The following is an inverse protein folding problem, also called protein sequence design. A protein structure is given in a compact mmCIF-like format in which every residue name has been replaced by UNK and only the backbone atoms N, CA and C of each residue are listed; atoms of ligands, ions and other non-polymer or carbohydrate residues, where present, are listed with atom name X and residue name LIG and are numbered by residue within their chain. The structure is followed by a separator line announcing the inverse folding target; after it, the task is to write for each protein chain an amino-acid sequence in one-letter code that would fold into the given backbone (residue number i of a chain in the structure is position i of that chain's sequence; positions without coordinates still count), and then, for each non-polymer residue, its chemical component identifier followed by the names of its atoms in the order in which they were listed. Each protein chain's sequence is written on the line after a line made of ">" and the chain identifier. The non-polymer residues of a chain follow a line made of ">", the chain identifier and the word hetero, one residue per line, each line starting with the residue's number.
data_IF_469994305415
#
_entry.id   IF_469994305415
#
_cell.length_a   1.000
_cell.length_b   1.000
_cell.length_c   1.000
_cell.angle_alpha   90.00
_cell.angle_beta   90.00
_cell.angle_gamma   90.00
#
_symmetry.space_group_name_H-M   'P 1'
#
loop_
_entity.id
_entity.type
_entity.pdbx_description
1 polymer ?
#
# COMPACT_ATOMS: atom_id res chain seq x y z
N UNK A 1 -21.27 -82.64 20.62
CA UNK A 1 -20.38 -81.29 20.66
C UNK A 1 -20.47 -80.44 20.11
N UNK A 2 -20.82 -79.48 19.22
CA UNK A 2 -21.08 -78.53 18.12
C UNK A 2 -20.82 -77.45 18.43
N UNK A 3 -19.23 -76.64 18.07
CA UNK A 3 -18.61 -75.73 18.60
C UNK A 3 -18.88 -74.66 17.61
N UNK A 4 -19.96 -74.36 17.83
CA UNK A 4 -20.35 -73.05 16.63
C UNK A 4 -19.41 -71.93 17.37
N UNK A 5 -18.66 -71.19 15.65
CA UNK A 5 -17.70 -70.77 14.74
C UNK A 5 -18.70 -69.56 14.61
N UNK A 6 -18.60 -68.49 15.41
CA UNK A 6 -18.95 -67.13 15.21
C UNK A 6 -17.65 -66.32 14.39
N UNK A 7 -18.16 -66.16 13.36
CA UNK A 7 -16.73 -65.41 12.49
C UNK A 7 -17.64 -64.03 12.05
N UNK A 8 -17.82 -63.42 13.23
CA UNK A 8 -18.96 -61.85 12.47
C UNK A 8 -18.40 -60.58 13.59
N UNK A 9 -17.39 -60.35 13.72
CA UNK A 9 -17.08 -58.79 14.13
C UNK A 9 -15.70 -58.30 14.18
N UNK A 10 -15.15 -58.70 13.25
CA UNK A 10 -14.12 -58.50 12.48
C UNK A 10 -14.01 -57.08 11.35
N UNK A 11 -14.98 -57.52 10.91
CA UNK A 11 -14.96 -56.84 9.27
C UNK A 11 -15.82 -55.81 9.60
N UNK A 12 -16.49 -55.37 10.52
CA UNK A 12 -17.67 -53.79 10.84
C UNK A 12 -16.54 -53.04 11.63
N UNK A 13 -15.99 -53.38 12.62
CA UNK A 13 -14.80 -53.20 13.17
C UNK A 13 -14.03 -52.51 12.64
N UNK A 14 -13.36 -52.47 11.50
CA UNK A 14 -12.37 -51.99 10.22
C UNK A 14 -12.88 -51.40 9.27
N UNK A 15 -14.15 -51.31 8.89
CA UNK A 15 -14.87 -50.33 8.29
C UNK A 15 -15.57 -48.85 9.60
N UNK A 16 -15.67 -49.24 10.58
CA UNK A 16 -15.74 -48.45 11.31
C UNK A 16 -14.80 -47.00 11.82
N UNK A 17 -13.64 -47.93 11.99
CA UNK A 17 -12.07 -47.72 12.14
C UNK A 17 -11.67 -46.64 10.91
N UNK A 18 -12.12 -47.34 9.68
CA UNK A 18 -11.79 -46.47 8.48
C UNK A 18 -12.71 -45.35 8.14
N UNK A 19 -13.76 -45.59 8.21
CA UNK A 19 -14.73 -43.87 8.32
C UNK A 19 -13.95 -42.93 9.33
N UNK A 20 -14.17 -43.25 10.53
CA UNK A 20 -13.54 -42.50 12.06
C UNK A 20 -11.79 -41.58 11.09
N UNK A 21 -11.10 -42.41 10.50
CA UNK A 21 -9.65 -42.13 9.91
C UNK A 21 -10.15 -40.97 8.82
N UNK A 22 -11.15 -41.50 7.73
CA UNK A 22 -11.42 -40.92 6.94
C UNK A 22 -12.07 -38.85 6.96
N UNK A 23 -13.30 -39.21 8.52
CA UNK A 23 -13.54 -38.19 9.23
C UNK A 23 -12.75 -37.17 10.09
N UNK A 24 -11.68 -37.96 10.55
CA UNK A 24 -10.48 -36.79 11.46
C UNK A 24 -10.10 -36.45 10.25
N UNK A 25 -9.22 -36.98 8.84
CA UNK A 25 -8.27 -36.48 7.90
C UNK A 25 -9.59 -35.10 7.66
N UNK A 26 -10.76 -35.33 7.22
CA UNK A 26 -11.10 -34.15 6.48
C UNK A 26 -11.57 -32.62 7.60
N UNK A 27 -11.82 -33.77 8.97
CA UNK A 27 -11.72 -32.27 9.85
C UNK A 27 -10.58 -31.38 9.45
N UNK A 28 -9.55 -32.06 10.01
CA UNK A 28 -7.80 -32.09 10.13
C UNK A 28 -7.63 -31.15 8.44
N UNK A 29 -7.69 -31.39 7.38
CA UNK A 29 -7.68 -30.70 5.80
C UNK A 29 -8.60 -29.99 5.84
N UNK A 30 -9.58 -29.33 6.40
CA UNK A 30 -10.10 -28.23 6.61
C UNK A 30 -9.99 -26.84 7.41
N UNK A 31 -9.38 -27.31 8.81
CA UNK A 31 -8.85 -27.04 9.77
C UNK A 31 -7.42 -26.37 9.21
N UNK A 32 -6.72 -26.74 8.44
CA UNK A 32 -6.10 -26.55 7.27
C UNK A 32 -5.68 -25.85 6.63
N UNK A 33 -6.71 -25.53 5.86
CA UNK A 33 -7.25 -24.43 4.63
C UNK A 33 -7.40 -23.49 5.50
N UNK A 34 -8.40 -23.40 6.64
CA UNK A 34 -8.93 -22.10 7.69
C UNK A 34 -7.52 -21.42 7.80
N UNK A 35 -6.68 -21.88 8.38
CA UNK A 35 -5.17 -21.53 8.95
C UNK A 35 -4.40 -21.07 7.85
N UNK A 36 -4.45 -21.61 7.05
CA UNK A 36 -3.84 -21.19 5.53
C UNK A 36 -4.58 -19.80 5.12
N UNK A 37 -5.56 -19.80 4.99
CA UNK A 37 -6.12 -18.60 4.70
C UNK A 37 -5.89 -17.23 5.62
N UNK A 38 -6.21 -17.36 7.16
CA UNK A 38 -5.82 -16.98 8.24
C UNK A 38 -4.06 -15.94 8.22
N UNK A 39 -3.23 -16.98 7.89
CA UNK A 39 -2.02 -16.61 7.94
C UNK A 39 -2.05 -15.48 6.75
N UNK A 40 -2.54 -16.28 4.89
CA UNK A 40 -2.05 -15.36 4.67
C UNK A 40 -2.53 -13.86 4.57
N UNK A 41 -3.85 -14.07 5.19
CA UNK A 41 -4.33 -12.21 5.39
C UNK A 41 -3.62 -11.55 6.06
N UNK A 42 -3.40 -12.37 7.47
CA UNK A 42 -2.62 -11.18 8.59
C UNK A 42 -1.09 -11.14 8.44
N UNK A 43 -0.41 -12.33 7.15
CA UNK A 43 1.32 -11.92 7.25
C UNK A 43 1.51 -11.61 6.04
N UNK A 44 0.98 -11.95 5.03
CA UNK A 44 1.38 -10.81 3.87
C UNK A 44 1.16 -9.76 3.88
N UNK A 45 -0.24 -9.55 3.63
CA UNK A 45 -0.89 -7.96 3.38
C UNK A 45 -0.56 -7.28 4.44
N UNK A 46 -0.46 -7.06 5.86
CA UNK A 46 -0.44 -6.02 6.69
C UNK A 46 1.27 -5.41 6.11
N UNK A 47 2.33 -6.45 6.32
CA UNK A 47 3.45 -5.75 6.16
C UNK A 47 3.55 -5.30 4.39
N UNK A 48 3.04 -5.82 3.60
CA UNK A 48 3.49 -5.11 2.47
C UNK A 48 2.57 -3.89 2.23
N UNK A 49 1.80 -3.51 2.86
CA UNK A 49 0.76 -2.60 2.52
C UNK A 49 1.62 -1.10 3.76
N UNK A 50 2.13 -1.67 5.01
CA UNK A 50 3.81 -0.85 5.61
C UNK A 50 4.57 -0.09 5.32
N UNK A 51 4.94 -1.31 4.31
CA UNK A 51 6.07 -0.82 3.01
C UNK A 51 5.41 0.17 1.97
N UNK A 52 4.78 0.19 1.57
CA UNK A 52 3.77 0.55 0.59
C UNK A 52 3.96 2.67 1.15
N UNK A 53 2.96 2.35 2.05
CA UNK A 53 2.87 3.62 3.07
C UNK A 53 4.22 4.39 3.16
N UNK A 54 5.19 3.22 4.10
CA UNK A 54 6.53 4.39 4.40
C UNK A 54 7.29 4.61 2.62
N UNK A 55 6.90 3.79 1.60
CA UNK A 55 7.40 3.97 0.20
C UNK A 55 6.78 5.76 -0.20
N UNK A 56 5.59 5.96 0.29
CA UNK A 56 4.61 7.05 -0.51
C UNK A 56 5.52 7.90 0.52
N UNK A 57 5.44 8.45 1.65
CA UNK A 57 6.11 9.20 2.83
C UNK A 57 7.17 9.20 2.25
N UNK A 58 8.15 8.51 2.06
CA UNK A 58 9.52 9.13 1.24
C UNK A 58 9.56 9.69 0.37
N UNK A 59 8.80 9.50 -0.90
CA UNK A 59 8.15 9.90 -2.33
C UNK A 59 7.66 11.62 -1.95
N UNK A 60 6.51 11.46 -1.33
CA UNK A 60 5.95 12.48 -0.68
C UNK A 60 7.09 13.53 0.28
N UNK A 61 7.67 13.38 0.87
CA UNK A 61 8.85 14.05 1.82
C UNK A 61 10.20 14.68 0.54
N UNK A 62 10.26 13.58 -0.49
CA UNK A 62 11.41 14.54 -1.62
C UNK A 62 10.74 14.87 -2.20
N UNK A 63 9.43 14.85 -2.95
CA UNK A 63 8.63 16.07 -3.60
C UNK A 63 8.47 17.49 -2.57
N UNK A 64 8.35 17.28 -1.40
CA UNK A 64 8.38 19.06 -0.56
C UNK A 64 9.31 19.30 -0.63
N UNK A 65 10.56 18.63 -0.02
CA UNK A 65 11.82 19.23 0.33
C UNK A 65 12.26 19.77 -1.06
N UNK A 66 12.16 19.87 -2.15
CA UNK A 66 12.40 20.12 -3.70
C UNK A 66 11.33 20.89 -3.78
N UNK A 67 10.32 21.11 -3.64
CA UNK A 67 9.56 22.44 -3.65
C UNK A 67 10.16 23.61 -3.00
N UNK A 68 10.68 23.32 -1.64
CA UNK A 68 11.37 24.22 -0.65
C UNK A 68 12.34 24.76 -0.94
N UNK A 69 13.20 23.60 -1.94
CA UNK A 69 14.39 24.22 -2.53
C UNK A 69 14.21 25.07 -3.62
N UNK A 70 13.50 25.05 -4.41
CA UNK A 70 13.24 25.76 -5.74
C UNK A 70 12.54 26.99 -5.32
N UNK A 71 11.56 26.85 -3.82
CA UNK A 71 11.37 28.48 -3.38
C UNK A 71 12.58 29.15 -2.91
N UNK A 72 13.18 28.50 -2.03
CA UNK A 72 14.37 29.44 -1.49
C UNK A 72 15.34 30.06 -2.86
N UNK A 73 15.44 29.36 -3.64
CA UNK A 73 16.59 29.98 -4.57
C UNK A 73 15.46 31.01 -5.65
N UNK A 74 14.10 30.67 -6.08
CA UNK A 74 13.16 31.95 -6.63
C UNK A 74 13.51 33.21 -6.64
N UNK A 75 13.40 33.56 -8.18
CA UNK A 75 13.63 34.98 -8.81
C UNK A 75 12.34 35.89 -7.88
N UNK A 76 13.13 37.11 -7.73
CA UNK A 76 11.45 37.91 -7.17
C UNK A 76 10.82 38.11 -8.61
N UNK A 77 11.22 38.28 -9.72
CA UNK A 77 10.70 38.59 -10.91
C UNK A 77 11.37 37.26 -12.08
N UNK A 78 10.05 36.88 -12.37
CA UNK A 78 10.20 34.91 -13.22
C UNK A 78 10.01 34.26 -13.00
N UNK A 79 10.30 33.35 -13.81
CA UNK A 79 10.15 31.91 -14.09
C UNK A 79 11.42 30.96 -13.39
N UNK A 80 11.47 30.17 -12.61
CA UNK A 80 12.54 29.09 -12.38
C UNK A 80 11.91 27.67 -12.54
N UNK A 81 12.30 26.40 -13.38
CA UNK A 81 11.77 24.99 -13.54
C UNK A 81 12.87 24.38 -12.82
N UNK A 82 12.72 23.38 -12.47
CA UNK A 82 13.30 21.79 -12.70
C UNK A 82 12.34 21.07 -12.61
N UNK A 83 13.29 20.18 -13.17
CA UNK A 83 13.23 18.49 -13.38
C UNK A 83 14.10 17.56 -12.42
N UNK A 84 13.01 16.60 -12.48
CA UNK A 84 13.29 15.13 -11.19
C UNK A 84 12.93 13.96 -11.35
N UNK A 85 13.42 12.82 -10.92
CA UNK A 85 12.65 12.13 -10.97
C UNK A 85 12.42 11.27 -9.84
N UNK A 86 11.21 10.78 -9.56
CA UNK A 86 10.86 9.88 -8.67
C UNK A 86 10.57 8.12 -8.88
N UNK A 87 10.41 6.89 -8.30
CA UNK A 87 10.36 5.97 -8.73
C UNK A 87 9.20 5.83 -9.51
N UNK A 88 9.29 5.05 -10.68
CA UNK A 88 8.19 4.65 -11.81
C UNK A 88 6.92 3.73 -10.96
N UNK A 89 7.33 2.97 -10.22
CA UNK A 89 6.69 2.37 -9.60
C UNK A 89 6.57 2.00 -7.92
N UNK A 90 5.75 1.67 -6.94
CA UNK A 90 5.94 1.19 -5.89
C UNK A 90 6.01 -0.42 -5.84
N UNK A 91 6.55 -1.17 -5.54
CA UNK A 91 5.60 -2.62 -5.80
C UNK A 91 5.48 -3.54 -6.74
N UNK A 92 5.83 -2.76 -7.84
CA UNK A 92 5.52 -3.20 -9.43
C UNK A 92 3.87 -2.70 -10.06
N UNK A 93 3.61 -1.31 -9.15
CA UNK A 93 1.71 -0.86 -9.23
C UNK A 93 2.43 0.73 -8.98
N UNK A 94 1.46 1.36 -9.97
CA UNK A 94 1.53 2.59 -10.44
C UNK A 94 1.09 3.41 -9.26
N UNK A 95 1.34 4.55 -8.86
CA UNK A 95 0.81 5.63 -8.02
C UNK A 95 0.64 7.08 -8.17
N UNK A 96 -0.10 7.68 -7.76
CA UNK A 96 -0.69 9.14 -8.10
C UNK A 96 0.19 10.13 -6.86
N UNK A 97 0.32 11.25 -7.21
CA UNK A 97 0.68 12.23 -6.24
C UNK A 97 0.49 13.43 -6.79
N UNK A 98 -0.45 14.15 -5.67
CA UNK A 98 -1.89 15.51 -5.67
C UNK A 98 -0.98 16.29 -5.23
N UNK A 99 -0.60 17.51 -5.53
CA UNK A 99 -0.52 18.77 -4.80
C UNK A 99 -1.10 19.98 -4.82
N UNK A 100 -1.30 20.49 -3.49
CA UNK A 100 -2.40 21.09 -3.11
C UNK A 100 -3.29 20.92 -1.89
N UNK A 101 -4.38 21.32 -2.52
CA UNK A 101 -5.55 20.20 -1.40
C UNK A 101 -5.77 20.82 -0.25
N UNK A 102 -6.12 21.87 0.00
CA UNK A 102 -6.62 22.47 1.03
C UNK A 102 -7.89 23.80 1.23
N UNK A 103 -8.41 23.99 1.95
CA UNK A 103 -9.23 25.16 1.70
C UNK A 103 -8.55 26.31 2.12
N UNK A 104 -7.85 26.08 2.64
CA UNK A 104 -6.33 27.42 3.27
C UNK A 104 -5.07 26.87 2.82
N UNK A 105 -4.27 28.00 2.17
CA UNK A 105 -3.43 27.97 2.20
C UNK A 105 -1.76 27.04 3.16
N UNK A 106 -2.38 27.06 4.63
CA UNK A 106 -1.19 26.02 5.63
C UNK A 106 -1.79 24.80 5.66
N UNK A 107 -2.95 24.30 5.15
CA UNK A 107 -3.56 23.22 4.74
C UNK A 107 -2.99 22.38 3.10
N UNK A 108 -2.14 22.94 2.76
CA UNK A 108 -1.72 22.40 1.61
C UNK A 108 -0.86 21.17 1.77
N UNK A 109 -0.66 20.13 1.21
CA UNK A 109 -0.01 19.11 1.32
C UNK A 109 0.48 18.26 0.11
N UNK A 110 1.42 17.80 -0.09
CA UNK A 110 1.83 16.94 -1.21
C UNK A 110 1.02 15.06 -0.49
N UNK A 111 0.19 14.84 -1.88
CA UNK A 111 -0.80 13.42 -1.22
C UNK A 111 0.11 12.23 -1.80
N UNK A 112 0.85 11.42 -1.67
CA UNK A 112 0.85 10.48 -2.67
C UNK A 112 0.11 9.23 -1.65
N UNK A 113 -0.75 8.26 -3.59
CA UNK A 113 -1.52 7.61 -2.94
C UNK A 113 -1.96 6.34 -4.15
N UNK A 114 -2.28 5.28 -3.84
CA UNK A 114 -2.72 4.47 -4.41
C UNK A 114 -4.00 3.68 -4.03
N UNK A 115 -5.61 3.51 -4.36
CA UNK A 115 -6.40 3.14 -4.10
C UNK A 115 -6.80 3.47 -2.80
N UNK A 116 -6.44 2.48 -1.68
CA UNK A 116 -6.94 2.86 -0.16
C UNK A 116 -5.65 3.41 0.54
N UNK A 117 -4.81 3.51 0.28
CA UNK A 117 -3.44 3.60 0.98
C UNK A 117 -2.65 4.96 0.35
N UNK A 118 -3.13 5.72 1.35
CA UNK A 118 -2.30 7.12 1.27
C UNK A 118 -1.28 7.85 1.99
N UNK A 119 -0.40 8.60 2.12
CA UNK A 119 0.21 9.34 2.42
C UNK A 119 0.23 10.81 2.12
N UNK A 120 -0.10 11.80 3.03
CA UNK A 120 -0.06 13.15 3.15
C UNK A 120 1.23 13.48 3.99
N UNK A 121 1.73 14.57 3.09
CA UNK A 121 2.86 15.15 4.02
C UNK A 121 2.51 16.71 3.60
N UNK A 122 2.57 17.32 4.83
CA UNK A 122 2.06 19.10 4.94
C UNK A 122 3.57 19.61 4.39
N UNK A 123 2.85 20.68 3.38
CA UNK A 123 4.09 21.85 2.67
C UNK A 123 4.59 22.78 3.87
N UNK A 124 4.94 22.13 4.93
CA UNK A 124 5.76 22.95 5.64
C UNK A 124 6.38 24.63 5.67
N UNK A 125 6.08 25.65 5.51
CA UNK A 125 6.54 26.73 5.66
C UNK A 125 6.18 27.73 4.36
N UNK A 126 6.09 26.87 3.02
CA UNK A 126 5.59 27.68 1.96
C UNK A 126 4.50 27.36 1.99
N UNK A 127 3.60 26.56 2.00
CA UNK A 127 2.06 26.45 1.84
C UNK A 127 1.15 27.13 2.53
N UNK A 128 2.00 28.16 3.60
CA UNK A 128 1.23 29.50 4.03
C UNK A 128 1.34 30.66 2.91
N UNK A 129 2.38 30.66 2.37
CA UNK A 129 2.92 31.47 1.66
C UNK A 129 2.31 32.07 0.33
N UNK A 130 2.35 30.85 -0.24
CA UNK A 130 2.06 30.36 -2.06
C UNK A 130 0.86 29.35 -2.02
N UNK A 131 0.35 29.37 -2.91
CA UNK A 131 -0.55 28.50 -3.72
C UNK A 131 0.65 27.29 -4.28
N UNK A 132 0.35 26.06 -3.77
CA UNK A 132 0.77 25.14 -5.04
C UNK A 132 0.07 24.20 -5.21
N UNK A 133 -0.32 23.93 -6.51
CA UNK A 133 -1.27 22.76 -7.32
C UNK A 133 -0.69 21.95 -8.03
N UNK A 134 -1.10 21.46 -8.13
CA UNK A 134 -0.57 19.80 -9.35
C UNK A 134 -0.13 18.36 -9.24
N UNK A 135 -0.65 18.03 -10.28
CA UNK A 135 -0.59 16.01 -10.25
C UNK A 135 -0.20 15.64 -11.17
N UNK A 136 0.57 14.32 -11.16
CA UNK A 136 1.86 13.52 -10.95
C UNK A 136 1.71 12.34 -11.25
N UNK A 137 2.34 11.25 -11.77
CA UNK A 137 2.37 9.92 -11.62
C UNK A 137 4.26 9.76 -11.53
N UNK A 138 4.49 8.54 -10.53
CA UNK A 138 5.47 8.19 -11.00
C UNK A 138 6.50 7.97 -12.22
N UNK A 139 5.96 7.65 -13.29
CA UNK A 139 6.11 7.83 -14.83
C UNK A 139 7.28 9.21 -15.43
N UNK A 140 7.94 8.73 -15.54
CA UNK A 140 8.97 9.94 -16.61
C UNK A 140 9.30 10.68 -15.57
N UNK A 141 10.28 12.09 -16.21
CA UNK A 141 10.76 13.13 -15.74
C UNK A 141 9.35 13.77 -15.09
N UNK A 142 9.33 14.32 -13.99
CA UNK A 142 8.29 15.18 -13.56
C UNK A 142 9.15 16.81 -13.09
N UNK A 143 8.02 17.70 -12.80
CA UNK A 143 8.88 19.18 -13.31
C UNK A 143 8.09 20.04 -11.98
N UNK A 144 8.68 20.88 -11.70
CA UNK A 144 8.41 21.79 -10.35
C UNK A 144 8.29 23.18 -11.20
N UNK A 145 7.84 24.08 -11.30
CA UNK A 145 7.76 25.36 -11.89
C UNK A 145 7.33 26.50 -10.58
N UNK A 146 8.18 27.61 -10.78
CA UNK A 146 7.79 28.60 -9.78
C UNK A 146 7.87 29.95 -10.91
N UNK A 147 7.02 30.72 -10.46
CA UNK A 147 6.49 31.83 -11.40
C UNK A 147 6.01 32.87 -10.30
N UNK A 148 6.86 34.02 -10.21
CA UNK A 148 6.84 35.17 -9.46
C UNK A 148 5.31 35.92 -9.65
N UNK A 149 4.83 35.63 -11.02
CA UNK A 149 3.64 36.38 -11.16
C UNK A 149 2.42 35.29 -11.01
N UNK A 150 2.59 34.50 -10.95
CA UNK A 150 1.64 33.08 -10.68
C UNK A 150 1.32 32.82 -11.52
N UNK A 151 0.49 31.42 -11.66
CA UNK A 151 0.27 30.96 -12.67
C UNK A 151 -2.01 31.17 -12.93
N UNK A 152 -1.77 31.80 -13.82
CA UNK A 152 -3.04 31.32 -14.71
C UNK A 152 -4.00 30.11 -14.67
#
# INVERSE_FOLDING_TARGET
>A
MRTGYHPENRDETGVSTLIEYVIVSGVLMFLFVIVLLLVNANIMQGPAETLEYTAFTDIGNGISTRMVDLYSIAPTNGTITTSFDIPDDVAGQDYFVVVGGGDNLADQNVQVYRGTIASNISLAGIGATRKVEGNTTGKGLNRISYNSGGFD
#
